data_IF_590542162201
#
_entry.id   IF_590542162201
#
_cell.length_a   1.000
_cell.length_b   1.000
_cell.length_c   1.000
_cell.angle_alpha   90.00
_cell.angle_beta   90.00
_cell.angle_gamma   90.00
#
_symmetry.space_group_name_H-M   'P 1'
#
loop_
_entity.id
_entity.type
_entity.pdbx_description
1 polymer ?
#
# COMPACT_ATOMS: atom_id res chain seq x y z
N UNK A 1 70.15 -43.28 1.43
CA UNK A 1 68.80 -43.59 1.08
C UNK A 1 67.44 -42.47 1.63
N UNK A 2 67.73 -41.49 0.44
CA UNK A 2 67.00 -40.39 0.96
C UNK A 2 65.51 -40.19 0.74
N UNK A 3 64.90 -40.23 2.25
CA UNK A 3 63.46 -40.15 2.45
C UNK A 3 62.38 -39.03 1.37
N UNK A 4 62.00 -39.28 1.10
CA UNK A 4 60.73 -37.72 0.31
C UNK A 4 59.34 -38.12 0.59
N UNK A 5 59.16 -37.04 1.29
CA UNK A 5 57.72 -36.25 1.99
C UNK A 5 57.12 -36.12 1.34
N UNK A 6 55.85 -36.59 0.73
CA UNK A 6 54.69 -35.97 0.13
C UNK A 6 53.95 -35.35 0.90
N UNK A 7 54.31 -34.06 0.47
CA UNK A 7 53.15 -32.35 1.03
C UNK A 7 51.45 -33.06 0.22
N UNK A 8 50.62 -32.68 1.30
CA UNK A 8 49.28 -33.00 1.50
C UNK A 8 48.66 -31.50 0.79
N UNK A 9 48.35 -31.43 -0.38
CA UNK A 9 48.27 -29.97 -0.68
C UNK A 9 46.59 -29.72 -0.59
N UNK A 10 46.06 -29.65 0.66
CA UNK A 10 44.57 -29.40 0.82
C UNK A 10 43.65 -28.13 -0.20
N UNK A 11 43.14 -28.95 -1.09
CA UNK A 11 42.05 -28.04 -2.20
C UNK A 11 40.75 -26.88 -1.15
N UNK A 12 41.67 -25.99 -0.57
CA UNK A 12 40.28 -24.89 -0.49
C UNK A 12 39.96 -24.37 -1.18
N UNK A 13 38.30 -25.13 -0.97
CA UNK A 13 37.08 -24.51 -1.22
C UNK A 13 36.75 -23.14 -1.44
N UNK A 14 36.81 -22.06 -2.56
CA UNK A 14 36.72 -20.77 -2.71
C UNK A 14 34.85 -20.98 -2.88
N UNK A 15 33.83 -20.55 -1.20
CA UNK A 15 32.81 -20.10 -1.45
C UNK A 15 32.77 -19.10 -2.22
N UNK A 16 32.54 -18.94 -3.25
CA UNK A 16 32.14 -17.43 -3.98
C UNK A 16 31.02 -17.32 -3.59
N UNK A 17 30.80 -16.76 -2.24
CA UNK A 17 29.21 -15.76 -1.89
C UNK A 17 29.13 -14.97 -3.76
N UNK A 18 28.22 -15.37 -4.27
CA UNK A 18 27.06 -14.30 -4.87
C UNK A 18 26.21 -13.61 -3.94
N UNK A 19 27.07 -12.32 -3.92
CA UNK A 19 26.15 -11.04 -3.17
C UNK A 19 25.00 -11.23 -4.38
N UNK A 20 24.36 -11.59 -4.28
CA UNK A 20 22.66 -11.10 -4.77
C UNK A 20 22.77 -10.17 -4.57
N UNK A 21 22.69 -8.70 -5.06
CA UNK A 21 22.48 -7.22 -4.91
C UNK A 21 20.92 -7.25 -4.32
N UNK A 22 20.80 -6.62 -3.48
CA UNK A 22 19.38 -6.69 -2.33
C UNK A 22 18.74 -5.69 -3.38
N UNK A 23 17.36 -5.46 -3.97
CA UNK A 23 16.71 -5.17 -4.45
C UNK A 23 16.43 -3.87 -3.95
N UNK A 24 16.41 -2.16 -4.35
CA UNK A 24 16.70 -0.95 -3.77
C UNK A 24 15.23 -0.67 -3.04
N UNK A 25 15.41 0.43 -2.36
CA UNK A 25 14.13 0.76 -1.78
C UNK A 25 13.38 1.59 -2.88
N UNK A 26 12.01 1.33 -3.27
CA UNK A 26 11.20 1.76 -4.31
C UNK A 26 10.60 3.16 -3.40
N UNK A 27 9.79 2.76 -2.17
CA UNK A 27 8.88 3.33 -1.73
C UNK A 27 9.67 4.28 -0.20
N UNK A 28 9.50 5.33 -0.02
CA UNK A 28 9.44 5.59 1.52
C UNK A 28 8.44 6.39 2.37
N UNK A 29 7.44 6.62 1.47
CA UNK A 29 5.94 7.18 1.83
C UNK A 29 5.03 6.12 1.41
N UNK A 30 4.11 5.91 2.74
CA UNK A 30 2.70 5.02 2.22
C UNK A 30 1.53 6.12 2.49
N UNK A 31 0.50 5.47 1.79
CA UNK A 31 -0.94 6.12 2.16
C UNK A 31 -1.76 5.09 2.19
N UNK A 32 -3.00 5.12 3.04
CA UNK A 32 -4.13 3.97 2.85
C UNK A 32 -5.67 5.37 2.92
N UNK A 33 -6.15 5.02 1.91
CA UNK A 33 -7.43 5.26 1.54
C UNK A 33 -8.72 4.17 1.53
N UNK A 34 -9.72 5.18 1.21
CA UNK A 34 -11.06 4.13 0.74
C UNK A 34 -11.27 5.06 -0.67
N UNK A 35 -12.18 3.89 -1.34
CA UNK A 35 -12.52 4.74 -2.72
C UNK A 35 -14.40 5.27 -2.85
N UNK A 36 -15.12 4.73 -1.38
CA UNK A 36 -16.60 4.85 -1.26
C UNK A 36 -17.03 5.58 0.04
N UNK A 37 -18.10 4.73 0.55
CA UNK A 37 -18.75 5.01 1.92
C UNK A 37 -17.01 4.75 3.13
N UNK A 38 -17.48 5.51 4.31
CA UNK A 38 -16.59 5.31 5.73
C UNK A 38 -15.82 3.40 5.63
N UNK A 39 -14.69 3.34 5.27
CA UNK A 39 -13.87 2.13 5.75
C UNK A 39 -12.47 2.65 6.63
N UNK A 40 -12.44 1.45 8.11
CA UNK A 40 -11.56 1.53 9.12
C UNK A 40 -10.54 0.97 8.81
N UNK A 41 -9.63 1.23 8.55
CA UNK A 41 -8.14 -0.26 7.89
C UNK A 41 -7.32 -0.03 9.51
N UNK A 42 -7.83 -0.85 10.43
CA UNK A 42 -6.71 -1.44 11.34
C UNK A 42 -5.63 -1.65 11.34
N UNK A 43 -5.38 -2.30 10.32
CA UNK A 43 -4.20 -2.95 9.99
C UNK A 43 -3.82 -3.24 8.06
N UNK A 44 -2.59 -3.12 7.69
CA UNK A 44 -2.16 -3.32 6.49
C UNK A 44 -0.87 -3.47 6.68
N UNK A 45 -0.43 -4.37 6.75
CA UNK A 45 1.10 -4.53 6.08
C UNK A 45 1.32 -5.28 4.76
N UNK A 46 2.46 -4.33 4.37
CA UNK A 46 2.87 -4.85 3.23
C UNK A 46 4.11 -5.26 3.41
N UNK A 47 4.94 -6.19 2.75
CA UNK A 47 5.77 -7.35 3.12
C UNK A 47 6.59 -7.02 1.91
N UNK A 48 7.85 -7.21 1.57
CA UNK A 48 8.92 -6.86 0.33
C UNK A 48 9.73 -7.92 0.16
N UNK A 49 10.29 -8.42 -0.90
CA UNK A 49 11.17 -9.82 -1.51
C UNK A 49 12.26 -8.87 -0.08
N UNK A 50 12.75 -8.18 0.53
CA UNK A 50 14.19 -8.27 1.24
C UNK A 50 13.21 -8.89 2.78
N UNK A 51 12.37 -9.15 3.28
CA UNK A 51 12.10 -9.59 4.19
C UNK A 51 11.66 -8.69 5.47
N UNK A 52 11.25 -7.30 4.44
CA UNK A 52 10.74 -5.78 5.44
C UNK A 52 9.26 -5.84 5.52
N UNK A 53 8.70 -5.35 6.36
CA UNK A 53 7.52 -4.58 5.98
C UNK A 53 7.55 -3.75 6.93
N UNK A 54 6.39 -2.94 6.02
CA UNK A 54 5.54 -1.94 6.56
C UNK A 54 4.38 -1.23 7.01
N UNK A 55 3.61 -1.28 7.93
CA UNK A 55 2.11 -0.84 7.85
C UNK A 55 1.67 0.40 7.29
N UNK A 56 0.44 0.72 6.61
CA UNK A 56 -0.05 1.60 6.19
C UNK A 56 -1.84 1.16 6.87
N UNK A 57 -1.84 2.05 7.85
CA UNK A 57 -3.24 1.99 8.60
C UNK A 57 -3.77 3.76 8.24
N UNK A 58 -4.47 3.78 8.43
CA UNK A 58 -5.54 4.89 8.18
C UNK A 58 -7.09 4.65 9.42
N UNK A 59 -7.48 5.48 9.85
CA UNK A 59 -8.94 5.38 10.74
C UNK A 59 -10.02 5.51 9.55
N UNK A 60 -10.87 6.23 9.99
CA UNK A 60 -12.55 5.98 9.17
C UNK A 60 -12.59 7.16 8.62
N UNK A 61 -11.85 6.77 7.21
CA UNK A 61 -11.06 7.95 6.02
C UNK A 61 -12.21 7.82 5.07
N UNK A 62 -12.63 8.90 4.47
CA UNK A 62 -13.72 8.66 3.43
C UNK A 62 -12.62 9.68 2.17
N UNK A 63 -12.01 8.78 1.21
CA UNK A 63 -10.78 8.68 0.11
C UNK A 63 -9.75 8.79 0.76
N UNK A 64 -8.84 9.27 -0.16
CA UNK A 64 -7.05 9.41 -0.14
C UNK A 64 -6.39 10.45 0.35
N UNK A 65 -5.09 10.05 0.79
CA UNK A 65 -4.63 9.44 2.24
C UNK A 65 -4.25 9.28 3.03
N UNK A 66 -4.07 9.25 4.25
CA UNK A 66 -3.65 9.07 5.26
C UNK A 66 -2.22 8.75 4.99
N UNK A 67 -1.24 9.84 4.95
CA UNK A 67 0.20 9.66 5.09
C UNK A 67 1.08 8.77 6.16
N UNK A 68 2.05 7.63 5.82
CA UNK A 68 2.50 6.80 6.68
C UNK A 68 4.28 7.07 6.14
N UNK A 69 4.98 7.22 6.84
CA UNK A 69 6.66 6.95 6.35
C UNK A 69 6.84 5.20 6.48
N UNK A 70 7.60 4.55 5.33
CA UNK A 70 7.87 3.52 4.94
C UNK A 70 8.75 3.22 4.32
N UNK A 71 9.55 2.04 4.83
CA UNK A 71 10.79 1.79 3.69
C UNK A 71 10.50 0.35 3.53
N UNK A 72 10.32 0.62 1.89
CA UNK A 72 10.26 -0.80 1.67
C UNK A 72 10.82 -0.95 -0.07
N UNK A 73 11.13 -2.06 -0.29
CA UNK A 73 11.53 -2.68 -1.78
C UNK A 73 10.24 -2.93 -2.47
N UNK A 74 10.24 -4.02 -3.32
CA UNK A 74 9.21 -4.32 -4.18
C UNK A 74 8.31 -5.08 -4.06
N UNK A 75 7.47 -4.84 -3.58
CA UNK A 75 5.92 -6.06 -2.30
C UNK A 75 6.43 -7.33 -2.86
N UNK A 76 5.89 -8.46 -1.96
CA UNK A 76 5.49 -9.36 -2.09
C UNK A 76 4.76 -10.44 -1.34
N UNK A 77 4.03 -9.63 -0.82
CA UNK A 77 2.61 -9.85 0.35
C UNK A 77 2.10 -8.64 0.50
N UNK A 78 1.23 -9.02 1.28
CA UNK A 78 0.04 -8.33 1.78
C UNK A 78 -1.08 -8.47 3.57
N UNK A 79 -1.23 -8.34 4.04
CA UNK A 79 -1.84 -8.96 5.13
C UNK A 79 -2.64 -7.83 5.82
N UNK A 80 -3.96 -7.58 5.89
CA UNK A 80 -4.71 -6.60 6.28
C UNK A 80 -6.29 -6.83 6.86
N UNK A 81 -6.52 -5.88 7.38
CA UNK A 81 -7.89 -5.94 8.50
C UNK A 81 -8.50 -4.50 8.43
N UNK A 82 -9.55 -4.59 7.75
CA UNK A 82 -10.24 -3.38 7.77
C UNK A 82 -11.88 -3.72 7.71
N UNK A 83 -12.44 -2.32 8.18
CA UNK A 83 -14.06 -2.77 8.41
C UNK A 83 -14.57 -1.59 7.69
N UNK A 84 -15.69 -1.93 7.26
CA UNK A 84 -16.78 -0.98 6.34
C UNK A 84 -18.04 -0.31 7.42
N UNK A 85 -18.33 0.72 7.96
CA UNK A 85 -19.05 1.27 8.69
C UNK A 85 -18.26 2.44 9.70
N UNK A 86 -19.17 2.68 10.73
CA UNK A 86 -19.06 3.71 11.31
C UNK A 86 -19.03 3.48 12.63
N UNK A 87 -18.64 4.49 13.68
CA UNK A 87 -18.91 3.91 15.30
C UNK A 87 -20.47 4.36 15.52
N UNK A 88 -21.31 2.82 16.27
CA UNK A 88 -22.58 3.33 16.67
C UNK A 88 -21.88 4.42 18.11
N UNK A 89 -23.23 4.76 18.78
CA UNK A 89 -23.12 6.09 19.34
C UNK A 89 -22.26 5.87 20.98
N UNK A 90 -23.00 4.21 21.16
CA UNK A 90 -22.39 3.29 22.16
C UNK A 90 -21.19 2.94 22.14
N UNK A 91 -20.62 2.65 21.09
CA UNK A 91 -18.88 2.22 21.25
C UNK A 91 -18.35 4.12 21.01
N UNK A 92 -18.98 5.14 20.76
CA UNK A 92 -18.16 6.15 20.37
C UNK A 92 -18.08 6.99 22.04
N UNK A 93 -19.29 6.27 22.81
CA UNK A 93 -19.22 6.73 24.32
C UNK A 93 -18.01 5.68 25.37
N UNK A 94 -18.06 4.70 24.98
CA UNK A 94 -17.39 3.50 25.56
C UNK A 94 -16.03 3.64 25.61
N UNK A 95 -15.28 4.36 24.23
CA UNK A 95 -13.73 4.71 23.84
C UNK A 95 -13.85 5.92 24.66
N UNK A 96 -12.83 5.36 26.02
CA UNK A 96 -11.95 6.40 26.76
C UNK A 96 -10.99 7.51 26.41
N UNK A 97 -11.64 7.92 25.47
CA UNK A 97 -10.73 9.22 24.40
C UNK A 97 -11.22 10.26 25.00
N UNK A 98 -9.95 11.22 25.28
CA UNK A 98 -10.56 12.82 25.35
C UNK A 98 -12.05 13.42 24.39
N UNK A 99 -12.74 13.77 25.09
CA UNK A 99 -13.86 14.53 24.31
C UNK A 99 -13.25 15.97 23.31
N UNK A 100 -12.09 16.10 23.70
CA UNK A 100 -11.53 17.10 22.55
C UNK A 100 -10.52 16.18 21.52
N UNK A 101 -10.78 16.84 20.37
CA UNK A 101 -10.07 16.65 19.35
C UNK A 101 -10.55 14.79 18.47
N UNK A 102 -10.39 13.78 19.17
CA UNK A 102 -9.73 12.70 18.54
C UNK A 102 -12.01 12.23 18.83
N UNK A 103 -12.26 12.00 19.73
CA UNK A 103 -13.79 11.82 19.46
C UNK A 103 -14.85 12.72 18.25
N UNK A 104 -14.27 13.59 18.27
CA UNK A 104 -15.16 14.43 17.27
C UNK A 104 -14.65 13.86 15.66
N UNK A 105 -13.95 13.27 15.42
CA UNK A 105 -13.69 12.77 14.57
C UNK A 105 -14.14 11.20 14.19
N UNK A 106 -14.61 10.63 14.92
CA UNK A 106 -15.77 9.42 14.93
C UNK A 106 -16.87 10.12 14.55
N UNK A 107 -17.48 9.85 13.39
CA UNK A 107 -18.61 10.20 12.64
C UNK A 107 -19.41 8.84 12.95
N UNK A 108 -20.56 9.15 13.60
CA UNK A 108 -21.93 8.05 13.96
C UNK A 108 -22.42 8.02 12.50
N UNK A 109 -23.38 6.72 12.73
CA UNK A 109 -24.54 6.47 11.64
C UNK A 109 -25.12 7.47 10.81
N UNK A 110 -25.57 8.72 11.66
CA UNK A 110 -26.64 9.40 11.12
C UNK A 110 -25.29 10.95 10.34
N UNK A 111 -24.59 11.01 11.09
CA UNK A 111 -23.41 11.63 10.56
C UNK A 111 -22.86 11.30 9.51
N UNK A 112 -22.72 10.19 9.08
CA UNK A 112 -22.48 9.82 7.67
C UNK A 112 -23.65 9.16 7.07
N UNK A 113 -24.59 8.95 6.87
CA UNK A 113 -26.05 9.31 6.26
C UNK A 113 -26.14 10.65 5.74
N UNK A 114 -26.15 11.55 6.53
CA UNK A 114 -26.63 12.94 6.52
C UNK A 114 -25.41 13.48 5.17
N UNK A 115 -24.36 12.51 5.26
CA UNK A 115 -23.07 13.36 3.98
C UNK A 115 -22.93 12.41 3.00
N UNK A 116 -23.96 11.51 2.95
CA UNK A 116 -23.96 10.13 1.72
C UNK A 116 -24.01 10.81 0.44
N UNK A 117 -23.57 10.12 -0.74
CA UNK A 117 -23.36 10.36 -1.95
C UNK A 117 -23.89 9.47 -2.69
N UNK A 118 -25.02 9.44 -3.68
CA UNK A 118 -25.23 8.30 -4.31
C UNK A 118 -24.03 8.00 -5.42
N UNK A 119 -23.46 8.20 -5.26
CA UNK A 119 -22.31 7.70 -6.32
C UNK A 119 -21.46 6.51 -5.34
N UNK A 120 -21.37 6.97 -4.06
CA UNK A 120 -20.92 5.92 -2.76
C UNK A 120 -21.84 4.40 -3.07
N UNK A 121 -22.86 4.10 -3.79
CA UNK A 121 -23.61 2.95 -4.12
C UNK A 121 -24.96 3.12 -2.30
N UNK A 122 -25.39 2.43 -2.31
CA UNK A 122 -26.12 1.87 -1.03
C UNK A 122 -25.92 2.20 0.23
N UNK A 123 -26.31 3.24 1.40
CA UNK A 123 -25.84 3.07 2.30
C UNK A 123 -25.95 2.16 3.46
N UNK A 124 -24.39 2.08 3.91
CA UNK A 124 -23.73 0.90 4.96
C UNK A 124 -24.75 0.50 5.96
N UNK A 125 -25.68 -0.42 6.05
CA UNK A 125 -27.10 -0.04 7.07
C UNK A 125 -26.13 -0.88 8.47
N UNK A 126 -25.50 -2.05 8.05
CA UNK A 126 -24.63 -2.86 8.99
C UNK A 126 -23.23 -2.94 8.85
N UNK A 127 -22.85 -3.12 9.47
CA UNK A 127 -20.85 -3.00 10.07
C UNK A 127 -19.94 -4.24 9.33
N UNK A 128 -19.20 -4.30 8.50
CA UNK A 128 -18.65 -5.36 8.00
C UNK A 128 -17.47 -5.79 7.91
N UNK A 129 -16.95 -6.68 8.42
CA UNK A 129 -15.11 -6.76 8.85
C UNK A 129 -14.66 -7.37 7.39
N UNK A 130 -13.27 -7.62 7.27
CA UNK A 130 -12.67 -7.70 6.47
C UNK A 130 -10.90 -7.79 6.80
N UNK A 131 -10.63 -9.56 5.76
CA UNK A 131 -9.23 -9.93 6.72
C UNK A 131 -8.46 -9.78 5.15
N UNK A 132 -7.30 -9.81 4.90
CA UNK A 132 -6.53 -10.63 3.36
C UNK A 132 -5.19 -11.01 3.86
N UNK A 133 -5.53 -12.30 3.49
CA UNK A 133 -3.42 -12.79 3.69
C UNK A 133 -3.18 -13.19 2.26
N UNK A 134 -2.15 -12.23 1.96
CA UNK A 134 -1.98 -12.99 0.35
C UNK A 134 -0.56 -12.34 -0.37
N UNK A 135 -0.22 -12.95 -1.59
CA UNK A 135 1.03 -12.94 -2.06
C UNK A 135 0.80 -11.99 -2.85
N UNK A 136 1.92 -11.23 -3.49
CA UNK A 136 1.74 -10.10 -4.49
C UNK A 136 2.71 -10.64 -5.59
N UNK A 137 2.87 -10.97 -6.89
CA UNK A 137 3.57 -11.47 -7.90
C UNK A 137 4.84 -10.11 -8.15
N UNK A 138 5.51 -10.10 -7.67
CA UNK A 138 6.88 -9.55 -6.96
C UNK A 138 7.56 -9.53 -8.77
N UNK A 139 7.76 -9.98 -9.42
CA UNK A 139 8.35 -9.93 -10.55
C UNK A 139 7.58 -8.90 -11.57
N UNK A 140 6.18 -9.35 -11.46
CA UNK A 140 5.64 -8.11 -12.15
C UNK A 140 5.27 -6.88 -11.38
N UNK A 141 5.43 -6.78 -10.05
CA UNK A 141 4.99 -5.37 -9.34
C UNK A 141 6.86 -5.14 -9.83
N UNK A 142 7.60 -5.29 -9.92
CA UNK A 142 8.92 -4.53 -10.35
C UNK A 142 8.70 -4.02 -11.58
N UNK A 143 8.71 -4.53 -12.79
CA UNK A 143 8.26 -4.59 -13.63
C UNK A 143 7.52 -3.22 -13.92
N UNK A 144 6.62 -2.96 -13.25
CA UNK A 144 5.34 -2.16 -13.41
C UNK A 144 5.77 -1.00 -12.39
N UNK A 145 6.67 -0.72 -11.45
CA UNK A 145 7.49 -0.26 -10.48
C UNK A 145 8.36 0.40 -11.58
N UNK A 146 9.59 -0.15 -12.27
CA UNK A 146 10.30 0.06 -12.86
C UNK A 146 9.55 0.98 -14.27
N UNK A 147 8.57 0.94 -14.73
CA UNK A 147 8.05 1.13 -15.93
C UNK A 147 6.98 2.86 -15.60
N UNK A 148 6.73 3.03 -13.98
CA UNK A 148 6.36 4.47 -13.45
C UNK A 148 7.23 4.81 -13.01
N UNK A 149 8.65 4.81 -13.04
CA UNK A 149 9.90 5.16 -12.47
C UNK A 149 10.32 5.98 -13.81
N UNK A 150 10.16 5.43 -15.00
CA UNK A 150 10.74 6.02 -16.09
C UNK A 150 9.90 6.75 -17.07
N UNK A 151 8.18 6.81 -16.36
CA UNK A 151 7.41 7.50 -17.02
C UNK A 151 7.38 8.64 -17.84
N UNK A 152 7.86 9.48 -16.81
CA UNK A 152 7.59 10.66 -17.29
C UNK A 152 9.53 11.51 -17.66
N UNK A 153 9.57 12.27 -18.60
CA UNK A 153 11.01 12.87 -18.75
C UNK A 153 11.77 13.37 -17.52
N UNK A 154 11.27 13.86 -16.55
CA UNK A 154 11.76 13.90 -15.54
C UNK A 154 12.28 12.75 -14.89
N UNK A 155 13.75 13.21 -15.11
CA UNK A 155 14.58 11.85 -14.12
C UNK A 155 14.70 12.36 -12.88
N UNK A 156 14.31 13.02 -11.97
CA UNK A 156 14.52 13.19 -10.53
C UNK A 156 13.33 13.46 -9.77
N UNK A 157 11.93 12.83 -10.32
CA UNK A 157 10.85 12.89 -9.20
C UNK A 157 11.09 12.14 -8.34
N UNK A 158 12.08 11.44 -7.42
CA UNK A 158 12.25 10.80 -6.23
C UNK A 158 11.90 9.33 -6.41
N UNK A 159 11.60 8.99 -5.23
CA UNK A 159 10.57 7.75 -4.64
C UNK A 159 8.88 8.01 -5.00
N UNK A 160 8.48 6.68 -5.61
CA UNK A 160 7.03 6.93 -5.45
C UNK A 160 6.84 6.70 -4.12
N UNK A 161 5.12 6.99 -3.68
CA UNK A 161 4.51 6.26 -2.48
C UNK A 161 4.09 5.18 -2.98
N UNK A 162 3.63 4.25 -2.09
CA UNK A 162 2.15 3.08 -1.84
C UNK A 162 1.45 3.55 -1.14
N UNK A 163 0.30 3.49 -1.83
CA UNK A 163 -0.97 3.72 -1.68
C UNK A 163 -2.31 2.39 -1.57
N UNK A 164 -2.46 2.12 -0.30
CA UNK A 164 -3.35 1.09 -0.50
C UNK A 164 -4.85 1.80 -0.38
N UNK A 165 -5.64 1.01 -0.95
CA UNK A 165 -7.42 1.71 -0.96
C UNK A 165 -7.99 0.20 -0.78
N UNK A 166 -9.29 0.65 -0.39
CA UNK A 166 -10.19 -0.42 0.34
C UNK A 166 -11.28 0.01 -0.28
N UNK A 167 -12.47 -1.06 -0.69
CA UNK A 167 -13.96 -0.25 -1.24
C UNK A 167 -14.83 -2.04 -0.93
N UNK A 168 -15.08 -2.25 0.26
CA UNK A 168 -16.28 -3.76 0.49
C UNK A 168 -15.08 -4.08 0.84
N UNK A 169 -15.28 -5.93 0.55
CA UNK A 169 -14.01 -6.67 0.10
C UNK A 169 -12.89 -6.20 -0.61
N UNK A 170 -12.54 -5.09 -1.58
CA UNK A 170 -11.82 -5.16 -2.50
C UNK A 170 -10.27 -4.63 -1.76
N UNK A 171 -9.14 -5.26 -1.62
CA UNK A 171 -7.92 -4.27 -1.36
C UNK A 171 -6.83 -3.83 -2.83
N UNK A 172 -6.91 -2.77 -3.13
CA UNK A 172 -5.82 -2.13 -4.39
C UNK A 172 -4.40 -1.73 -3.62
N UNK A 173 -3.51 -2.30 -4.21
CA UNK A 173 -1.74 -1.38 -3.87
C UNK A 173 -1.60 -1.17 -5.23
N UNK A 174 -1.36 0.14 -5.18
CA UNK A 174 -1.07 1.51 -6.42
C UNK A 174 0.90 1.87 -5.74
N UNK A 175 1.67 2.10 -6.93
CA UNK A 175 2.46 2.77 -6.49
C UNK A 175 2.42 3.44 -7.70
N UNK A 176 2.45 4.89 -6.72
CA UNK A 176 2.15 6.21 -7.28
C UNK A 176 3.44 7.72 -6.97
N UNK A 177 3.69 8.06 -8.60
CA UNK A 177 4.14 8.93 -8.72
C UNK A 177 3.33 10.64 -8.57
N UNK A 178 3.75 11.48 -8.47
CA UNK A 178 3.32 12.74 -8.40
C UNK A 178 4.09 14.10 -9.35
N UNK A 179 4.09 14.00 -10.78
CA UNK A 179 4.55 15.41 -11.48
C UNK A 179 4.15 16.32 -11.41
N UNK A 180 4.45 17.55 -11.07
CA UNK A 180 3.65 18.65 -11.21
C UNK A 180 4.92 19.68 -11.76
N UNK A 181 4.01 20.60 -12.74
CA UNK A 181 4.99 21.11 -13.95
C UNK A 181 5.34 22.57 -12.74
N UNK A 182 4.33 22.69 -11.73
CA UNK A 182 4.42 24.09 -11.28
C UNK A 182 5.30 24.44 -10.10
N UNK A 183 6.34 22.65 -9.98
CA UNK A 183 7.37 22.57 -9.24
C UNK A 183 8.73 22.64 -10.88
N UNK A 184 8.84 22.82 -11.30
CA UNK A 184 9.36 23.15 -12.48
C UNK A 184 9.72 22.03 -13.06
N UNK A 185 9.09 21.16 -12.57
CA UNK A 185 9.48 19.33 -13.33
C UNK A 185 8.70 19.33 -15.20
N UNK A 186 9.84 18.44 -15.84
CA UNK A 186 9.21 18.07 -17.26
C UNK A 186 8.42 16.77 -16.69
N UNK A 187 7.13 16.97 -16.75
CA UNK A 187 5.75 16.43 -16.95
C UNK A 187 5.31 15.38 -18.04
N UNK A 188 5.88 16.10 -18.95
CA UNK A 188 5.99 15.28 -20.27
C UNK A 188 6.17 13.83 -20.42
N UNK A 189 5.35 13.05 -20.79
CA UNK A 189 5.55 11.37 -21.01
C UNK A 189 7.02 11.17 -22.14
N UNK A 190 7.69 9.88 -21.65
CA UNK A 190 8.44 9.77 -22.49
C UNK A 190 8.12 8.82 -23.56
N UNK A 191 8.54 8.66 -24.58
CA UNK A 191 8.64 7.47 -25.87
C UNK A 191 7.72 7.13 -24.96
N UNK A 192 7.37 5.99 -25.64
CA UNK A 192 6.82 4.64 -25.36
C UNK A 192 7.14 4.02 -23.83
N UNK A 193 6.78 4.99 -22.91
CA UNK A 193 6.88 4.90 -21.46
C UNK A 193 6.09 3.76 -20.92
N UNK A 194 5.25 3.47 -21.54
CA UNK A 194 3.81 2.66 -20.95
C UNK A 194 3.84 1.90 -22.23
N UNK A 195 4.81 0.47 -22.96
CA UNK A 195 4.04 -0.09 -24.21
C UNK A 195 3.22 -0.92 -23.57
N UNK A 196 2.90 -1.46 -22.14
CA UNK A 196 1.68 -2.44 -21.68
C UNK A 196 0.40 -1.76 -21.09
N UNK A 197 0.67 -0.56 -21.46
CA UNK A 197 -1.09 0.48 -20.80
C UNK A 197 -0.99 -0.34 -19.55
N UNK A 198 0.11 -0.18 -18.42
CA UNK A 198 -0.06 -0.50 -16.82
C UNK A 198 -0.27 0.78 -16.27
N UNK A 199 -0.43 1.68 -16.78
CA UNK A 199 -0.08 3.41 -15.75
C UNK A 199 -1.40 3.92 -15.96
N UNK A 200 -2.03 3.73 -15.20
CA UNK A 200 -3.60 4.42 -14.67
C UNK A 200 -3.68 5.94 -13.84
N UNK A 201 -4.16 6.43 -13.57
CA UNK A 201 -5.09 7.50 -12.85
C UNK A 201 -4.95 6.51 -11.26
N UNK A 202 -4.32 7.23 -10.53
CA UNK A 202 -4.03 6.19 -9.18
C UNK A 202 -5.52 6.29 -8.43
N UNK A 203 -6.24 5.41 -8.41
CA UNK A 203 -7.88 5.18 -7.56
C UNK A 203 -7.79 6.17 -6.50
N UNK A 204 -9.21 6.99 -6.95
CA UNK A 204 -9.40 7.91 -5.83
C UNK A 204 -8.84 8.96 -6.92
N UNK A 205 -7.98 9.70 -7.50
CA UNK A 205 -7.35 11.37 -7.38
C UNK A 205 -8.54 11.58 -8.07
N UNK A 206 -8.09 12.86 -6.72
CA UNK A 206 -9.44 13.92 -7.02
C UNK A 206 -8.80 15.47 -7.86
N UNK A 207 -7.58 14.96 -7.77
CA UNK A 207 -7.07 16.27 -8.98
C UNK A 207 -6.51 15.83 -10.33
N UNK A 208 -6.67 14.47 -10.81
CA UNK A 208 -5.79 13.82 -11.74
C UNK A 208 -4.75 14.19 -12.34
N UNK A 209 -3.70 14.15 -11.19
CA UNK A 209 -2.24 14.67 -11.39
C UNK A 209 -0.96 13.18 -11.36
N UNK A 210 -1.89 13.11 -10.08
CA UNK A 210 -1.19 11.42 -10.11
C UNK A 210 -1.18 10.25 -10.62
N UNK A 211 0.03 9.86 -11.17
CA UNK A 211 0.22 8.74 -12.06
C UNK A 211 0.45 7.47 -11.20
N UNK A 212 -0.14 6.32 -11.65
CA UNK A 212 0.25 5.20 -10.56
C UNK A 212 0.54 3.99 -11.74
N UNK A 213 0.88 2.84 -11.15
CA UNK A 213 0.69 1.43 -11.38
C UNK A 213 0.05 0.89 -10.28
N UNK A 214 -1.03 -0.26 -10.56
CA UNK A 214 -1.46 -1.31 -9.71
C UNK A 214 -0.24 -2.13 -9.39
N UNK A 215 -0.48 -2.80 -8.53
CA UNK A 215 0.97 -3.81 -7.83
C UNK A 215 -0.30 -5.12 -7.55
N UNK A 216 -1.27 -4.68 -7.01
CA UNK A 216 -2.03 -5.96 -6.53
C UNK A 216 -3.39 -5.14 -6.28
N UNK A 217 -4.49 -6.21 -6.77
CA UNK A 217 -5.81 -6.35 -6.94
C UNK A 217 -6.62 -7.11 -6.54
N UNK A 218 -6.45 -7.20 -5.16
CA UNK A 218 -6.97 -8.67 -4.41
C UNK A 218 -8.99 -7.88 -3.60
N UNK A 219 -9.50 -9.42 -3.39
CA UNK A 219 -10.74 -9.68 -2.34
C UNK A 219 -10.34 -10.10 -0.86
N UNK A 220 -10.14 -9.78 0.06
CA UNK A 220 -9.93 -10.17 1.34
C UNK A 220 -11.73 -11.03 1.59
N UNK A 221 -11.37 -11.50 2.90
CA UNK A 221 -12.31 -12.66 3.32
C UNK A 221 -13.56 -11.72 3.75
N UNK A 222 -14.68 -11.87 4.17
CA UNK A 222 -15.62 -11.39 4.81
C UNK A 222 -16.89 -11.71 5.96
N UNK A 223 -16.77 -10.83 7.02
CA UNK A 223 -17.33 -11.07 8.06
C UNK A 223 -18.40 -10.32 8.51
N UNK A 224 -19.46 -10.89 9.47
CA UNK A 224 -20.61 -9.63 10.26
C UNK A 224 -19.83 -9.70 11.77
N UNK A 225 -18.28 -10.29 12.03
CA UNK A 225 -17.61 -10.43 13.00
C UNK A 225 -15.98 -10.10 12.65
N UNK A 226 -15.29 -9.11 14.02
CA UNK A 226 -13.53 -9.04 13.30
C UNK A 226 -13.08 -10.06 13.56
N UNK A 227 -12.17 -10.36 12.79
CA UNK A 227 -11.04 -11.57 12.52
C UNK A 227 -10.23 -11.69 13.66
N UNK A 228 -10.15 -10.22 14.03
CA UNK A 228 -9.75 -10.58 15.54
C UNK A 228 -9.96 -9.80 16.80
N UNK A 229 -9.55 -10.16 18.18
CA UNK A 229 -9.72 -9.08 18.92
C UNK A 229 -8.21 -8.65 19.23
N UNK A 230 -8.06 -7.87 18.17
CA UNK A 230 -6.84 -6.84 18.59
C UNK A 230 -6.61 -5.63 18.12
N UNK A 231 -7.59 -4.49 19.23
CA UNK A 231 -7.22 -3.09 19.28
C UNK A 231 -6.39 -2.79 20.39
#
# INVERSE_FOLDING_TARGET
MKMKRKIITGLTLLLSACSIAQPDIVATSGGAGTMSGPHWISKMLISDVRGNGSSIIAGAVQGCCARSRINLSVPNGIEGEWERGYYTEQQRQDLSLPDNFWKGHLKTKERWRSKWQAEWGDFYETKTYYHIKDTIDSDLAAKKIEIMDNYFNEDELGRGAMEVYVDGKRVVLAYVKLCNPKRGYDCSIKENADPHGWVVPPPWSKTGKGTAVILYDGYGEESDKPFSESY
#
